data_IF_698235298220
#
_entry.id   IF_698235298220
#
_cell.length_a   1.000
_cell.length_b   1.000
_cell.length_c   1.000
_cell.angle_alpha   90.00
_cell.angle_beta   90.00
_cell.angle_gamma   90.00
#
_symmetry.space_group_name_H-M   'P 1'
#
loop_
_entity.id
_entity.type
_entity.pdbx_description
1 polymer ?
#
# COMPACT_ATOMS: atom_id res chain seq x y z
N UNK A 1 -14.53 -5.28 -5.55
CA UNK A 1 -13.41 -5.81 -6.08
C UNK A 1 -12.48 -6.68 -5.08
N UNK A 2 -12.42 -7.84 -4.80
CA UNK A 2 -11.99 -8.44 -4.22
C UNK A 2 -10.75 -8.74 -4.58
N UNK A 3 -9.43 -8.78 -3.42
CA UNK A 3 -8.19 -9.21 -3.41
C UNK A 3 -8.34 -10.86 -3.91
N UNK A 4 -7.10 -11.31 -4.47
CA UNK A 4 -6.57 -12.61 -4.45
C UNK A 4 -6.37 -12.75 -3.20
N UNK A 5 -6.66 -13.95 -2.42
CA UNK A 5 -6.00 -14.82 -1.41
C UNK A 5 -4.24 -14.70 -1.39
N UNK A 6 -4.30 -14.42 0.06
CA UNK A 6 -2.36 -14.75 0.25
C UNK A 6 -1.30 -15.46 -0.57
N UNK A 7 -1.98 -16.63 -0.52
CA UNK A 7 -1.23 -17.69 -1.24
C UNK A 7 -1.45 -17.54 -2.69
N UNK A 8 -2.46 -16.52 -3.33
CA UNK A 8 -2.77 -16.68 -4.39
C UNK A 8 -2.17 -15.07 -5.24
N UNK A 9 -1.92 -14.70 -4.69
CA UNK A 9 -1.15 -13.34 -4.70
C UNK A 9 0.17 -13.20 -5.20
N UNK A 10 0.58 -12.81 -6.51
CA UNK A 10 1.50 -12.90 -7.84
C UNK A 10 2.68 -12.17 -6.67
N UNK A 11 3.95 -12.51 -6.18
CA UNK A 11 5.18 -12.06 -6.17
C UNK A 11 5.28 -11.19 -6.54
N UNK A 12 5.29 -10.02 -5.80
CA UNK A 12 5.41 -8.35 -5.98
C UNK A 12 7.00 -8.59 -7.30
N UNK A 13 7.98 -9.06 -6.39
CA UNK A 13 9.21 -9.52 -7.29
C UNK A 13 9.92 -8.09 -7.72
N UNK A 14 11.11 -8.39 -8.52
CA UNK A 14 11.24 -7.09 -9.04
C UNK A 14 10.31 -6.01 -9.55
N UNK A 15 9.05 -6.22 -9.86
CA UNK A 15 7.95 -4.95 -10.39
C UNK A 15 7.81 -4.16 -8.84
N UNK A 16 8.10 -4.67 -7.94
CA UNK A 16 8.06 -3.75 -6.50
C UNK A 16 8.91 -2.65 -7.22
N UNK A 17 9.71 -2.53 -7.86
CA UNK A 17 10.84 -1.40 -7.95
C UNK A 17 10.35 -0.34 -8.98
N UNK A 18 9.22 -1.14 -9.89
CA UNK A 18 8.25 -0.31 -10.93
C UNK A 18 6.72 0.02 -10.26
N UNK A 19 7.16 -0.38 -9.53
CA UNK A 19 5.04 -0.02 -8.56
C UNK A 19 4.78 1.56 -8.31
N UNK A 20 6.01 2.21 -7.60
CA UNK A 20 6.07 3.51 -6.96
C UNK A 20 5.80 4.51 -8.83
N UNK A 21 6.86 4.01 -9.90
CA UNK A 21 6.63 4.60 -10.69
C UNK A 21 5.65 5.21 -11.54
N UNK A 22 4.92 3.58 -11.56
CA UNK A 22 3.36 3.43 -12.38
C UNK A 22 2.19 4.08 -11.58
N UNK A 23 2.65 4.09 -10.43
CA UNK A 23 1.39 4.70 -9.49
C UNK A 23 1.79 6.08 -9.57
N UNK A 24 3.15 7.12 -9.45
CA UNK A 24 2.59 8.24 -10.22
C UNK A 24 2.79 8.59 -11.69
N UNK A 25 2.65 7.44 -12.71
CA UNK A 25 2.01 7.88 -13.62
C UNK A 25 1.32 7.88 -13.45
N UNK A 26 -0.13 7.37 -13.25
CA UNK A 26 -1.15 6.46 -13.40
C UNK A 26 -2.14 7.99 -12.48
N UNK A 27 -1.90 8.06 -11.25
CA UNK A 27 -2.37 9.01 -10.60
C UNK A 27 -1.82 10.50 -10.96
N UNK A 28 -1.06 10.72 -12.04
CA UNK A 28 -0.45 11.89 -11.96
C UNK A 28 0.07 13.39 -11.04
N UNK A 29 0.75 12.52 -9.68
CA UNK A 29 1.33 13.03 -8.80
C UNK A 29 2.52 12.34 -8.40
N UNK A 30 3.25 12.59 -7.48
CA UNK A 30 4.36 12.09 -6.81
C UNK A 30 4.02 10.99 -5.49
N UNK A 31 4.63 9.75 -5.76
CA UNK A 31 4.03 9.18 -4.74
C UNK A 31 5.33 8.64 -4.25
N UNK A 32 4.77 8.09 -2.93
CA UNK A 32 6.15 7.29 -2.26
C UNK A 32 5.72 6.12 -1.37
N UNK A 33 5.61 5.01 -1.73
CA UNK A 33 5.92 3.78 -1.20
C UNK A 33 6.43 3.21 -0.12
N UNK A 34 5.87 3.71 1.63
CA UNK A 34 6.52 3.17 2.53
C UNK A 34 6.25 2.27 3.10
N UNK A 35 6.95 0.98 3.83
CA UNK A 35 6.23 -0.02 4.41
C UNK A 35 5.84 0.53 5.73
N UNK A 36 5.38 0.35 6.75
CA UNK A 36 4.53 0.51 7.52
C UNK A 36 5.38 0.32 8.71
N UNK A 37 6.33 0.08 9.07
CA UNK A 37 7.10 -0.05 9.78
C UNK A 37 8.52 1.35 9.57
N UNK A 38 8.69 1.36 8.45
CA UNK A 38 9.23 2.75 8.16
C UNK A 38 8.92 3.91 8.29
N UNK A 39 7.66 4.07 8.55
CA UNK A 39 6.85 5.87 8.87
C UNK A 39 7.13 6.03 10.41
N UNK A 40 7.79 7.03 10.54
CA UNK A 40 8.39 7.98 11.85
C UNK A 40 6.98 7.70 13.16
N UNK A 41 7.07 7.44 14.19
CA UNK A 41 5.98 7.91 15.14
C UNK A 41 5.84 8.63 15.15
N UNK A 42 6.65 9.77 14.87
CA UNK A 42 6.53 11.51 14.61
C UNK A 42 5.28 11.31 13.49
N UNK A 43 5.70 11.11 12.68
CA UNK A 43 4.97 11.17 11.60
C UNK A 43 3.97 10.47 11.36
N UNK A 44 3.81 9.95 11.61
CA UNK A 44 2.21 8.76 11.80
C UNK A 44 1.19 9.40 12.33
N UNK A 45 0.79 10.41 13.28
CA UNK A 45 0.00 11.21 13.39
C UNK A 45 -0.79 11.83 12.58
N UNK A 46 -0.19 12.25 11.87
CA UNK A 46 -0.20 13.38 10.58
C UNK A 46 -1.03 12.78 9.29
N UNK A 47 -0.06 11.36 9.02
CA UNK A 47 -0.61 10.84 7.99
C UNK A 47 -1.69 9.90 8.16
N UNK A 48 -1.84 9.20 9.38
CA UNK A 48 -3.17 8.58 9.79
C UNK A 48 -4.38 9.79 9.86
N UNK A 49 -4.14 10.64 9.81
CA UNK A 49 -5.35 12.10 10.00
C UNK A 49 -5.85 11.83 8.49
N UNK A 50 -5.18 12.17 7.81
CA UNK A 50 -5.45 12.36 6.25
C UNK A 50 -5.73 10.83 5.10
N UNK A 51 -5.27 9.50 6.17
CA UNK A 51 -5.61 8.49 5.19
C UNK A 51 -6.63 8.28 4.68
N UNK A 52 -6.81 7.45 3.89
CA UNK A 52 -8.12 6.72 3.28
C UNK A 52 -7.62 5.21 2.70
N UNK A 53 -8.17 4.34 3.57
CA UNK A 53 -8.24 2.74 3.08
C UNK A 53 -8.80 2.16 1.76
N UNK A 54 -7.64 2.36 1.09
CA UNK A 54 -7.77 1.96 -0.03
C UNK A 54 -8.66 0.59 -0.08
N UNK A 55 -7.54 -0.50 0.56
CA UNK A 55 -7.34 -1.89 0.77
C UNK A 55 -7.13 -2.90 2.50
N UNK A 56 -7.71 -3.30 3.13
CA UNK A 56 -7.19 -3.93 4.27
C UNK A 56 -7.83 -5.61 3.64
N UNK A 57 -6.59 -6.38 3.95
CA UNK A 57 -7.07 -8.38 3.90
C UNK A 57 -8.23 -8.44 5.39
N UNK A 58 -9.22 -8.53 4.76
CA UNK A 58 -10.37 -9.08 5.72
C UNK A 58 -9.94 -9.91 6.77
N UNK A 59 -10.00 -10.02 7.96
CA UNK A 59 -9.60 -10.81 9.07
C UNK A 59 -11.30 -11.95 8.99
N UNK A 60 -11.62 -12.89 8.44
CA UNK A 60 -12.59 -13.64 8.63
C UNK A 60 -12.55 -14.04 9.74
N UNK A 61 -13.26 -13.15 10.82
CA UNK A 61 -13.91 -13.08 12.54
C UNK A 61 -14.68 -14.18 11.84
N UNK A 62 -14.35 -15.75 12.48
CA UNK A 62 -15.18 -16.85 12.92
C UNK A 62 -16.20 -17.07 13.63
#
# INVERSE_FOLDING_TARGET
MDLLPPDERPPLGLKWFRLEEELERILGRKVELVSERAVSPFVRPYAERDMVLLYEEGRLDG
#
